data_IF_175778106354
#
_entry.id   IF_175778106354
#
_cell.length_a   1.000
_cell.length_b   1.000
_cell.length_c   1.000
_cell.angle_alpha   90.00
_cell.angle_beta   90.00
_cell.angle_gamma   90.00
#
_symmetry.space_group_name_H-M   'P 1'
#
loop_
_entity.id
_entity.type
_entity.pdbx_description
1 polymer ?
#
# COMPACT_ATOMS: atom_id res chain seq x y z
N UNK A 1 -7.69 -6.04 9.91
CA UNK A 1 -7.99 -5.49 8.64
C UNK A 1 -9.05 -7.27 8.30
N UNK A 2 -9.56 -6.81 6.91
CA UNK A 2 -10.51 -8.11 6.73
C UNK A 2 -9.71 -8.87 5.67
N UNK A 3 -9.23 -9.98 5.92
CA UNK A 3 -9.30 -11.38 4.84
C UNK A 3 -9.22 -10.67 3.21
N UNK A 4 -7.89 -10.47 2.69
CA UNK A 4 -8.03 -10.06 1.39
C UNK A 4 -9.35 -10.89 0.43
N UNK A 5 -8.71 -12.07 0.91
CA UNK A 5 -9.31 -13.41 0.00
C UNK A 5 -11.05 -13.27 0.34
N UNK A 6 -11.58 -13.35 0.94
CA UNK A 6 -13.27 -12.65 1.71
C UNK A 6 -13.41 -11.39 1.23
N UNK A 7 -12.60 -10.20 1.21
CA UNK A 7 -13.19 -8.97 0.32
C UNK A 7 -13.50 -9.41 -1.07
N UNK A 8 -12.44 -10.22 -1.60
CA UNK A 8 -12.51 -10.37 -3.40
C UNK A 8 -13.82 -11.10 -3.47
N UNK A 9 -14.16 -12.42 -2.85
CA UNK A 9 -15.34 -13.50 -2.62
C UNK A 9 -16.27 -12.70 -2.51
N UNK A 10 -16.82 -11.71 -1.54
CA UNK A 10 -18.02 -11.00 -1.60
C UNK A 10 -18.03 -9.90 -2.91
N UNK A 11 -16.94 -9.82 -3.13
CA UNK A 11 -17.03 -8.30 -4.28
C UNK A 11 -17.28 -8.98 -6.18
N UNK A 12 -16.85 -10.41 -5.76
CA UNK A 12 -16.97 -10.78 -7.13
C UNK A 12 -15.61 -11.12 -8.00
N UNK A 13 -14.79 -10.70 -7.30
CA UNK A 13 -13.25 -10.87 -7.79
C UNK A 13 -12.52 -12.38 -7.87
N UNK A 14 -12.79 -12.62 -9.23
CA UNK A 14 -11.96 -13.83 -9.15
C UNK A 14 -10.65 -13.42 -9.19
N UNK A 15 -9.66 -14.48 -7.90
CA UNK A 15 -8.64 -14.30 -7.67
C UNK A 15 -7.87 -15.28 -8.51
N UNK A 16 -6.54 -15.37 -9.28
CA UNK A 16 -5.69 -16.81 -9.46
C UNK A 16 -4.52 -17.18 -8.82
N UNK A 17 -5.17 -18.67 -8.76
CA UNK A 17 -4.45 -19.47 -8.33
C UNK A 17 -2.85 -19.74 -8.69
N UNK A 18 -2.92 -19.52 -10.23
CA UNK A 18 -1.41 -19.88 -10.99
C UNK A 18 -0.85 -19.07 -11.65
N UNK A 19 0.69 -19.28 -12.00
CA UNK A 19 0.97 -17.92 -12.94
C UNK A 19 0.99 -16.74 -11.98
N UNK A 20 1.29 -15.65 -13.25
CA UNK A 20 1.89 -13.83 -12.43
C UNK A 20 0.60 -13.82 -11.96
N UNK A 21 0.79 -12.67 -11.28
CA UNK A 21 0.15 -11.95 -10.00
C UNK A 21 -0.83 -11.45 -11.43
N UNK A 22 -2.23 -11.52 -11.08
CA UNK A 22 -3.22 -10.68 -11.60
C UNK A 22 -3.58 -9.12 -11.98
N UNK A 23 -2.60 -8.64 -10.74
CA UNK A 23 -2.89 -6.78 -10.09
C UNK A 23 -1.53 -6.45 -10.48
N UNK A 24 -0.45 -7.11 -10.09
CA UNK A 24 0.77 -6.19 -9.89
C UNK A 24 1.66 -6.99 -11.25
N UNK A 25 1.10 -7.88 -11.99
CA UNK A 25 2.13 -8.37 -13.04
C UNK A 25 3.32 -8.95 -12.51
N UNK A 26 3.72 -8.90 -10.97
CA UNK A 26 4.79 -9.82 -10.74
C UNK A 26 5.14 -11.18 -11.30
N UNK A 27 6.43 -11.58 -11.42
CA UNK A 27 6.53 -13.22 -11.87
C UNK A 27 6.07 -13.93 -11.50
N UNK A 28 5.15 -14.16 -10.59
CA UNK A 28 5.09 -15.33 -9.37
C UNK A 28 4.61 -16.56 -9.51
N UNK A 29 4.36 -17.93 -9.03
CA UNK A 29 3.58 -19.04 -9.84
C UNK A 29 2.46 -19.58 -9.19
N UNK A 30 1.91 -18.58 -8.35
CA UNK A 30 0.54 -18.75 -7.45
C UNK A 30 0.02 -17.51 -6.98
N UNK A 31 0.02 -16.44 -8.28
CA UNK A 31 -0.95 -15.83 -8.53
C UNK A 31 -0.59 -14.85 -7.08
N UNK A 32 -1.83 -13.67 -7.04
CA UNK A 32 -2.07 -12.63 -5.82
C UNK A 32 -1.26 -13.10 -4.22
N UNK A 33 -1.51 -14.79 -4.37
CA UNK A 33 -1.93 -15.08 -2.75
C UNK A 33 -0.08 -15.62 -2.52
N UNK A 34 0.58 -15.51 -3.50
CA UNK A 34 1.94 -15.83 -3.21
C UNK A 34 2.72 -14.15 -3.26
N UNK A 35 2.41 -13.07 -3.76
CA UNK A 35 3.06 -11.39 -3.69
C UNK A 35 2.48 -11.42 -1.84
N UNK A 36 1.32 -12.40 -1.35
CA UNK A 36 0.84 -12.20 -0.13
C UNK A 36 1.83 -12.50 0.83
N UNK A 37 2.69 -13.90 0.51
CA UNK A 37 3.30 -14.37 1.26
C UNK A 37 4.79 -14.12 1.08
N UNK A 38 5.12 -13.43 -0.20
CA UNK A 38 6.43 -12.47 -0.32
C UNK A 38 6.70 -11.73 0.98
N UNK A 39 5.75 -10.77 0.70
CA UNK A 39 5.46 -9.86 1.72
C UNK A 39 6.07 -10.22 3.61
N UNK A 40 5.71 -11.46 3.74
CA UNK A 40 5.66 -12.25 5.38
C UNK A 40 7.66 -11.95 5.77
N UNK A 41 8.29 -12.24 4.11
CA UNK A 41 9.87 -12.09 4.33
C UNK A 41 10.45 -10.84 4.88
N UNK A 42 9.43 -9.88 4.78
CA UNK A 42 9.93 -8.34 5.91
C UNK A 42 9.74 -8.43 7.18
N UNK A 43 9.01 -9.00 7.54
CA UNK A 43 8.47 -9.31 9.33
C UNK A 43 9.56 -11.09 9.63
N UNK A 44 10.68 -11.74 9.01
CA UNK A 44 11.32 -12.56 8.91
C UNK A 44 13.03 -11.29 9.43
N UNK A 45 13.03 -10.31 8.52
CA UNK A 45 13.89 -9.72 8.74
C UNK A 45 13.90 -8.59 9.97
N UNK A 46 12.87 -7.94 9.92
CA UNK A 46 12.79 -6.85 10.73
C UNK A 46 12.05 -7.13 12.05
N UNK A 47 12.15 -6.85 13.09
CA UNK A 47 11.50 -6.73 14.09
C UNK A 47 10.11 -5.51 14.11
N UNK A 48 9.19 -5.80 14.06
CA UNK A 48 8.26 -4.23 13.99
C UNK A 48 7.01 -4.21 15.34
N UNK A 49 8.12 -4.58 16.52
CA UNK A 49 8.26 -4.04 18.24
C UNK A 49 9.15 -2.93 17.82
N UNK A 50 10.13 -2.63 17.42
CA UNK A 50 11.44 -1.62 17.37
C UNK A 50 10.96 -0.52 16.12
N UNK A 51 10.24 0.37 17.04
CA UNK A 51 9.82 1.41 16.40
C UNK A 51 11.04 2.43 14.71
N UNK A 52 11.99 1.79 15.26
CA UNK A 52 12.98 1.80 14.07
C UNK A 52 11.95 1.20 12.65
N UNK A 53 11.74 0.57 12.96
CA UNK A 53 11.11 -0.43 11.57
C UNK A 53 9.76 -0.01 11.53
N UNK A 54 9.08 0.95 12.14
CA UNK A 54 7.45 1.46 11.77
C UNK A 54 7.23 1.73 10.23
N UNK A 55 8.57 2.74 9.97
CA UNK A 55 8.13 3.58 8.67
C UNK A 55 8.29 2.47 7.56
N UNK A 56 8.96 0.90 7.74
CA UNK A 56 9.31 0.48 6.55
C UNK A 56 8.05 -0.37 6.67
N UNK A 57 7.01 -1.02 7.59
CA UNK A 57 5.87 -1.41 7.82
C UNK A 57 5.24 -0.74 7.11
N UNK A 58 4.87 0.41 7.57
CA UNK A 58 3.85 1.35 6.89
C UNK A 58 4.09 1.33 5.19
N UNK A 59 5.13 1.41 4.75
CA UNK A 59 5.87 1.64 3.76
C UNK A 59 5.24 -0.02 2.85
N UNK A 60 5.65 -0.82 3.24
CA UNK A 60 5.02 -2.04 2.77
C UNK A 60 3.74 -2.69 2.57
N UNK A 61 3.22 -2.11 3.73
CA UNK A 61 1.45 -2.15 4.08
C UNK A 61 0.67 -1.15 2.91
N UNK A 62 1.27 -0.08 2.27
CA UNK A 62 0.66 0.70 1.93
C UNK A 62 1.01 0.32 0.39
N UNK A 63 2.28 0.26 -0.04
CA UNK A 63 2.61 -0.64 -1.40
C UNK A 63 1.92 -1.46 -1.82
N UNK A 64 1.51 -2.62 -1.19
CA UNK A 64 1.04 -3.95 -1.12
C UNK A 64 -0.74 -3.20 -1.43
N UNK A 65 -1.43 -2.69 -0.54
CA UNK A 65 -2.91 -2.18 -0.32
C UNK A 65 -2.67 -1.24 -2.12
N UNK A 66 -1.78 -0.44 -2.68
CA UNK A 66 -2.12 -0.03 -3.70
C UNK A 66 -1.81 -0.85 -4.82
N UNK A 67 -0.61 -1.54 -5.12
CA UNK A 67 -0.40 -2.75 -5.74
C UNK A 67 -1.17 -3.72 -6.09
N UNK A 68 -1.83 -3.79 -5.02
CA UNK A 68 -3.20 -4.76 -5.07
C UNK A 68 -4.78 -4.40 -4.85
N UNK A 69 -4.82 -3.30 -5.59
CA UNK A 69 -6.04 -1.97 -5.37
C UNK A 69 -7.22 -2.60 -5.10
N UNK A 70 -7.33 -3.77 -6.02
CA UNK A 70 -8.58 -4.75 -6.54
C UNK A 70 -9.22 -5.36 -4.90
N UNK A 71 -8.54 -5.64 -3.92
CA UNK A 71 -8.37 -6.75 -3.08
C UNK A 71 -8.61 -5.94 -1.55
N UNK A 72 -8.37 -4.87 -2.01
CA UNK A 72 -8.64 -3.43 -0.96
C UNK A 72 -9.89 -2.63 -1.09
N UNK A 73 -10.50 -2.37 0.48
CA UNK A 73 -12.07 -1.41 0.43
C UNK A 73 -11.20 -0.17 -0.77
N UNK A 74 -12.28 0.76 -1.36
CA UNK A 74 -11.42 1.95 -1.94
C UNK A 74 -11.11 2.94 -0.93
N UNK A 75 -12.08 2.95 0.63
CA UNK A 75 -11.75 4.12 1.30
C UNK A 75 -10.33 3.20 1.88
N UNK A 76 -10.01 2.63 1.75
CA UNK A 76 -8.82 1.64 2.53
C UNK A 76 -7.27 2.50 1.76
N UNK A 77 -7.54 2.02 0.24
CA UNK A 77 -6.81 2.36 -0.77
C UNK A 77 -6.42 4.03 -0.44
N UNK A 78 -7.55 4.73 -0.02
CA UNK A 78 -7.53 6.67 0.05
C UNK A 78 -6.43 6.32 1.54
N UNK A 79 -6.69 5.97 2.25
CA UNK A 79 -5.33 6.24 3.51
C UNK A 79 -4.48 5.79 3.42
N UNK A 80 -3.99 4.66 2.35
CA UNK A 80 -3.01 3.96 1.79
C UNK A 80 -2.42 5.21 0.96
N UNK A 81 -2.66 6.14 -0.02
CA UNK A 81 -2.31 6.81 -0.77
C UNK A 81 -1.74 8.05 -0.37
N UNK A 82 -2.64 8.59 0.51
CA UNK A 82 -2.92 9.98 1.11
C UNK A 82 -1.78 9.47 2.12
N UNK A 83 -1.18 8.51 3.11
CA UNK A 83 -0.24 7.90 3.92
C UNK A 83 0.95 8.13 2.82
N UNK A 84 1.34 7.95 2.03
CA UNK A 84 2.12 7.68 0.70
C UNK A 84 2.63 9.17 0.54
N UNK A 85 1.75 10.13 -0.20
CA UNK A 85 1.59 11.48 -0.44
C UNK A 85 2.14 12.44 0.90
N UNK A 86 1.54 11.87 2.04
CA UNK A 86 2.01 12.50 3.18
C UNK A 86 4.12 12.33 3.65
N UNK A 87 4.37 11.03 3.21
CA UNK A 87 5.61 11.12 3.67
C UNK A 87 6.35 11.30 2.96
N UNK A 88 6.25 10.90 1.57
CA UNK A 88 7.30 11.31 0.32
C UNK A 88 7.07 12.43 -0.38
N UNK A 89 6.14 13.52 -0.47
CA UNK A 89 5.96 14.28 -0.72
C UNK A 89 6.23 15.40 0.56
N UNK A 90 5.43 15.37 1.52
CA UNK A 90 5.30 16.38 3.11
C UNK A 90 6.19 16.27 3.84
N UNK A 91 7.40 15.11 4.08
CA UNK A 91 8.35 14.39 4.81
C UNK A 91 7.58 14.35 6.17
N UNK A 92 6.33 14.28 6.10
CA UNK A 92 5.52 13.54 7.47
C UNK A 92 6.73 12.27 8.05
N UNK A 93 6.97 12.73 9.01
CA UNK A 93 7.62 11.48 9.82
C UNK A 93 6.38 10.70 10.23
N UNK A 94 6.26 9.12 9.52
CA UNK A 94 4.97 8.61 10.39
C UNK A 94 5.35 7.84 11.12
N UNK A 95 4.43 7.47 11.81
CA UNK A 95 4.46 6.71 13.44
C UNK A 95 2.52 6.13 13.63
N UNK A 96 2.76 5.34 14.70
CA UNK A 96 1.53 5.00 14.51
C UNK A 96 0.47 5.85 15.19
N UNK A 97 0.19 7.16 15.98
CA UNK A 97 -0.47 7.92 16.90
C UNK A 97 -1.36 8.52 15.17
N UNK A 98 -0.25 8.71 14.69
CA UNK A 98 -1.19 9.61 13.10
C UNK A 98 -1.73 8.84 12.47
N UNK A 99 -1.94 7.45 12.17
CA UNK A 99 -2.86 6.23 11.50
C UNK A 99 -4.74 7.06 11.83
N UNK A 100 -5.07 7.05 13.65
CA UNK A 100 -6.08 7.44 13.62
C UNK A 100 -6.62 8.44 13.48
N UNK A 101 -5.29 9.50 13.28
CA UNK A 101 -5.71 11.20 12.96
C UNK A 101 -6.22 10.94 11.49
N UNK A 102 -5.53 10.70 10.67
CA UNK A 102 -6.01 10.36 8.89
C UNK A 102 -7.05 9.27 8.72
N UNK A 103 -7.23 8.33 9.50
CA UNK A 103 -8.65 7.71 9.43
C UNK A 103 -9.72 8.37 9.79
N UNK A 104 -9.52 9.77 10.57
CA UNK A 104 -10.56 10.16 11.13
C UNK A 104 -11.31 11.77 9.97
N UNK A 105 -9.86 12.38 9.42
CA UNK A 105 -10.10 12.62 8.29
C UNK A 105 -10.55 11.94 7.27
N UNK A 106 -10.59 11.02 6.98
CA UNK A 106 -11.11 10.15 5.66
C UNK A 106 -12.23 9.58 6.03
N UNK A 107 -12.42 9.72 7.16
CA UNK A 107 -13.93 9.27 7.69
C UNK A 107 -14.93 10.23 7.30
N UNK A 108 -14.56 11.48 7.23
CA UNK A 108 -14.92 12.82 7.81
C UNK A 108 -15.32 13.29 5.65
N UNK A 109 -13.85 13.06 5.11
CA UNK A 109 -14.02 13.00 3.66
C UNK A 109 -15.39 12.37 3.05
N UNK A 110 -15.42 11.11 3.35
CA UNK A 110 -15.94 9.79 2.88
C UNK A 110 -17.66 10.37 3.21
N UNK A 111 -18.26 11.18 3.93
CA UNK A 111 -19.17 11.41 3.92
C UNK A 111 -19.83 12.08 3.52
N UNK A 112 -19.31 12.93 2.03
CA UNK A 112 -19.55 14.07 1.22
C UNK A 112 -19.04 13.61 0.10
N UNK A 113 -17.96 12.66 -0.26
CA UNK A 113 -17.06 12.01 -1.68
C UNK A 113 -17.56 10.84 -2.10
N UNK A 114 -17.48 10.92 -3.35
CA UNK A 114 -17.13 8.78 -3.32
C UNK A 114 -16.13 8.44 -3.99
N UNK A 115 -15.47 7.27 -3.65
CA UNK A 115 -14.30 6.90 -4.14
C UNK A 115 -14.12 6.89 -5.37
N UNK A 116 -12.72 7.50 -5.72
CA UNK A 116 -12.57 6.64 -7.38
C UNK A 116 -12.57 5.38 -7.66
N UNK A 117 -12.91 4.96 -8.68
CA UNK A 117 -12.61 3.66 -8.97
C UNK A 117 -12.02 3.32 -10.10
N UNK A 118 -11.00 3.76 -10.27
CA UNK A 118 -10.01 3.76 -11.60
C UNK A 118 -8.77 3.98 -11.50
N UNK A 119 -7.95 3.37 -10.06
CA UNK A 119 -6.84 3.42 -10.29
C UNK A 119 -5.71 3.13 -11.50
N UNK A 120 -4.47 3.31 -11.70
CA UNK A 120 -3.61 2.72 -12.41
C UNK A 120 -3.53 1.56 -12.84
N UNK A 121 -3.49 1.82 -14.81
CA UNK A 121 -4.07 0.29 -15.12
C UNK A 121 -3.00 -1.13 -14.30
N UNK A 122 -3.65 -2.51 -13.96
CA UNK A 122 -2.94 -3.33 -13.64
C UNK A 122 -1.81 -3.75 -14.45
N UNK A 123 -0.98 -3.94 -13.36
CA UNK A 123 0.67 -4.14 -13.88
C UNK A 123 1.20 -3.28 -14.55
N UNK A 124 0.82 -1.86 -14.08
CA UNK A 124 1.38 -0.60 -14.26
C UNK A 124 1.53 0.26 -12.83
N UNK A 125 1.28 -0.58 -12.13
CA UNK A 125 1.27 -0.02 -10.06
C UNK A 125 2.43 0.66 -9.54
N UNK A 126 3.41 -0.09 -10.57
CA UNK A 126 5.23 -0.04 -9.77
C UNK A 126 5.91 -0.51 -10.73
N UNK A 127 7.41 -0.79 -10.78
CA UNK A 127 8.18 -1.41 -11.44
C UNK A 127 8.75 -2.78 -10.53
N UNK A 128 8.82 -2.12 -9.19
CA UNK A 128 9.20 -3.23 -8.31
C UNK A 128 8.06 -4.14 -7.42
N UNK A 129 8.15 -5.42 -7.80
CA UNK A 129 6.88 -6.44 -7.00
C UNK A 129 7.58 -6.80 -5.91
N UNK A 130 6.50 -7.84 -5.41
CA UNK A 130 6.69 -8.31 -4.10
C UNK A 130 8.15 -9.88 -4.32
N UNK A 131 8.14 -9.87 -5.87
CA UNK A 131 9.29 -10.73 -6.04
C UNK A 131 10.63 -10.09 -5.30
N UNK A 132 10.89 -8.91 -6.02
CA UNK A 132 12.18 -8.22 -5.40
C UNK A 132 12.46 -8.05 -3.83
N UNK A 133 11.49 -8.10 -3.24
CA UNK A 133 11.65 -7.99 -1.53
C UNK A 133 12.28 -9.52 -1.37
N UNK A 134 12.45 -10.42 -2.13
CA UNK A 134 13.07 -11.93 -1.58
C UNK A 134 14.38 -11.85 -1.93
N UNK A 135 15.22 -10.71 -2.93
CA UNK A 135 16.87 -10.21 -2.94
C UNK A 135 17.02 -9.57 -1.48
N UNK A 136 16.56 -9.09 -0.31
CA UNK A 136 17.07 -8.69 0.63
C UNK A 136 17.21 -9.64 1.72
N UNK A 137 18.54 -9.64 2.71
CA UNK A 137 18.87 -10.87 3.72
C UNK A 137 19.11 -10.20 4.79
N UNK A 138 19.40 -8.68 4.88
CA UNK A 138 19.76 -7.64 5.56
C UNK A 138 18.96 -6.67 6.09
N UNK A 139 18.81 -6.26 7.74
CA UNK A 139 17.90 -5.23 7.92
C UNK A 139 18.14 -3.93 6.93
N UNK A 140 19.08 -3.08 6.70
CA UNK A 140 18.99 -2.00 5.68
C UNK A 140 19.37 -2.26 4.20
N UNK A 141 19.48 -3.66 3.67
CA UNK A 141 19.26 -3.86 2.21
C UNK A 141 17.53 -4.43 2.36
N UNK A 142 16.52 -4.43 3.35
CA UNK A 142 15.02 -4.66 3.47
C UNK A 142 14.45 -3.69 3.50
N UNK A 143 14.96 -2.51 4.21
CA UNK A 143 14.64 -1.30 4.62
C UNK A 143 14.62 -0.04 3.40
N UNK A 144 15.56 -0.38 2.87
CA UNK A 144 15.72 0.20 1.26
C UNK A 144 14.89 -0.08 0.07
N UNK A 145 14.94 -1.47 -0.45
CA UNK A 145 14.20 -2.51 -1.25
C UNK A 145 12.20 -1.54 -0.84
N UNK A 146 11.64 -2.08 0.36
CA UNK A 146 10.74 -1.29 0.68
C UNK A 146 10.45 -0.13 0.41
N UNK A 147 11.00 0.74 0.69
CA UNK A 147 11.25 2.52 0.32
C UNK A 147 11.24 2.51 -1.09
N UNK A 148 11.94 1.68 -2.31
CA UNK A 148 12.34 1.61 -3.09
C UNK A 148 10.82 1.43 -3.65
N UNK A 149 10.30 0.52 -3.17
CA UNK A 149 9.04 -0.41 -3.82
C UNK A 149 7.42 0.86 -3.57
N UNK A 150 7.83 1.03 -2.27
CA UNK A 150 6.84 2.32 -2.03
C UNK A 150 7.09 3.45 -2.84
N UNK A 151 7.42 3.72 -2.85
CA UNK A 151 8.17 4.96 -4.13
C UNK A 151 7.58 4.52 -5.56
N UNK A 152 8.16 3.58 -5.82
CA UNK A 152 7.65 2.89 -7.49
C UNK A 152 6.24 3.30 -7.43
N UNK A 153 5.70 2.48 -6.83
CA UNK A 153 4.23 2.52 -6.28
C UNK A 153 3.48 3.30 -6.17
N UNK A 154 3.51 4.61 -5.31
CA UNK A 154 3.54 6.44 -5.23
C UNK A 154 3.71 7.03 -6.43
N UNK A 155 4.70 6.92 -7.36
CA UNK A 155 4.74 6.94 -8.59
C UNK A 155 4.03 7.06 -9.54
N UNK A 156 3.60 5.83 -9.65
CA UNK A 156 2.48 5.20 -10.41
C UNK A 156 1.07 6.15 -10.43
N UNK A 157 0.92 6.19 -8.54
CA UNK A 157 -0.22 6.93 -8.68
C UNK A 157 0.15 8.29 -8.14
N UNK A 158 0.88 8.98 -8.87
CA UNK A 158 1.02 10.85 -8.74
C UNK A 158 -0.11 11.23 -9.70
N UNK A 159 -0.15 10.74 -10.76
CA UNK A 159 -0.98 11.68 -11.41
C UNK A 159 -2.67 11.46 -10.96
N UNK A 160 -3.34 10.36 -10.11
CA UNK A 160 -4.00 10.67 -9.31
C UNK A 160 -4.21 11.12 -7.79
N UNK A 161 -2.94 11.65 -7.52
CA UNK A 161 -3.02 12.26 -6.34
C UNK A 161 -4.15 13.76 -6.28
N UNK A 162 -4.60 14.45 -7.51
CA UNK A 162 -5.69 15.21 -6.97
C UNK A 162 -7.18 14.61 -5.91
N UNK A 163 -7.10 13.26 -6.25
CA UNK A 163 -8.22 12.47 -5.42
C UNK A 163 -7.72 12.52 -3.75
N UNK A 164 -6.95 12.63 -3.37
CA UNK A 164 -6.54 12.70 -2.13
C UNK A 164 -5.57 13.93 -1.57
N UNK A 165 -5.44 15.00 -2.36
CA UNK A 165 -5.07 16.23 -1.84
C UNK A 165 -6.02 16.93 -1.01
N UNK A 166 -7.72 16.64 -0.75
CA UNK A 166 -8.23 17.40 0.25
C UNK A 166 -8.21 16.41 1.46
N UNK A 167 -7.77 15.40 1.51
CA UNK A 167 -7.72 14.73 2.64
C UNK A 167 -6.16 15.07 3.22
N UNK A 168 -5.14 15.31 2.30
CA UNK A 168 -3.74 15.31 3.06
C UNK A 168 -3.76 16.76 3.28
N UNK A 169 -4.23 17.52 2.59
CA UNK A 169 -4.68 19.02 3.32
C UNK A 169 -5.45 19.24 4.59
N UNK A 170 -6.40 18.61 4.92
CA UNK A 170 -7.12 18.13 5.94
C UNK A 170 -6.22 18.00 6.94
N UNK A 171 -5.06 17.08 6.72
CA UNK A 171 -4.52 15.68 7.27
C UNK A 171 -3.42 17.19 8.28
N UNK A 172 -2.51 17.89 7.50
CA UNK A 172 -1.89 18.92 7.65
C UNK A 172 -2.31 19.86 8.64
N UNK A 173 -3.65 20.07 8.34
CA UNK A 173 -4.39 21.34 9.32
C UNK A 173 -4.66 20.95 10.50
N UNK A 174 -4.83 19.70 11.08
CA UNK A 174 -5.04 19.14 12.33
C UNK A 174 -4.33 18.34 12.87
N UNK A 175 -2.79 18.37 12.50
CA UNK A 175 -1.19 17.73 12.95
C UNK A 175 -0.81 18.77 14.20
#
# INVERSE_FOLDING_TARGET
MQNWQTYAEKHGIKLLDKGPCQFCGAPVLNGVAECHQNVHHIAEILDYNDPANYITRFLSVDAMALHHYEVHGPWNNYIHFARLVLIFENKVDWNYSLTPVLSDVVNDFKRTHKPITTPPTVGQRGSITTVDLLTANTPNPCQQIVKDWAYSVYKAFYNYKPAVEPIVAAFMLNR
#
